data_IF_891050631868
#
_entry.id   IF_891050631868
#
_cell.length_a   1.000
_cell.length_b   1.000
_cell.length_c   1.000
_cell.angle_alpha   90.00
_cell.angle_beta   90.00
_cell.angle_gamma   90.00
#
_symmetry.space_group_name_H-M   'P 1'
#
loop_
_entity.id
_entity.type
_entity.pdbx_description
1 polymer ?
#
# COMPACT_ATOMS: atom_id res chain seq x y z
N UNK A 1 -13.13 -38.06 0.13
CA UNK A 1 -13.58 -36.61 -0.75
C UNK A 1 -14.29 -35.75 -1.39
N UNK A 2 -15.37 -35.16 -1.00
CA UNK A 2 -16.12 -34.65 -1.87
C UNK A 2 -16.21 -33.38 -2.55
N UNK A 3 -15.94 -33.09 -3.57
CA UNK A 3 -15.09 -32.46 -4.52
C UNK A 3 -16.38 -30.66 -4.65
N UNK A 4 -15.67 -29.83 -4.29
CA UNK A 4 -16.54 -28.59 -4.55
C UNK A 4 -16.47 -28.13 -5.86
N UNK A 5 -17.82 -27.67 -6.52
CA UNK A 5 -17.49 -27.73 -7.86
C UNK A 5 -16.77 -26.24 -8.35
N UNK A 6 -17.26 -24.94 -7.35
CA UNK A 6 -16.86 -23.75 -7.04
C UNK A 6 -15.11 -23.80 -7.10
N UNK A 7 -14.80 -24.19 -5.88
CA UNK A 7 -13.08 -24.38 -6.04
C UNK A 7 -12.48 -25.22 -7.21
N UNK A 8 -13.06 -25.83 -8.13
CA UNK A 8 -12.41 -26.45 -8.99
C UNK A 8 -12.87 -25.07 -10.31
N UNK A 9 -13.76 -24.87 -10.40
CA UNK A 9 -14.05 -23.76 -11.39
C UNK A 9 -13.11 -22.39 -11.56
N UNK A 10 -13.28 -22.06 -10.28
CA UNK A 10 -11.84 -20.41 -9.66
C UNK A 10 -11.10 -21.34 -10.38
N UNK A 11 -10.18 -22.40 -9.91
CA UNK A 11 -8.62 -22.77 -10.17
C UNK A 11 -9.08 -22.91 -11.20
N UNK A 12 -9.71 -23.73 -11.99
CA UNK A 12 -9.36 -23.75 -13.80
C UNK A 12 -9.94 -22.55 -14.43
N UNK A 13 -10.62 -21.34 -14.06
CA UNK A 13 -10.69 -20.42 -14.87
C UNK A 13 -9.53 -19.72 -14.18
N UNK A 14 -8.63 -19.67 -13.35
CA UNK A 14 -7.05 -18.92 -12.93
C UNK A 14 -6.17 -19.84 -14.28
N UNK A 15 -6.71 -20.89 -14.19
CA UNK A 15 -5.18 -21.58 -15.41
C UNK A 15 -5.53 -21.06 -16.91
N UNK A 16 -7.06 -21.03 -16.84
CA UNK A 16 -7.55 -20.52 -18.53
C UNK A 16 -6.92 -19.10 -18.52
N UNK A 17 -7.08 -18.23 -17.88
CA UNK A 17 -6.60 -16.41 -17.71
C UNK A 17 -5.13 -16.64 -17.77
N UNK A 18 -3.88 -18.13 -17.58
CA UNK A 18 -2.72 -18.15 -17.31
C UNK A 18 -2.21 -18.38 -18.67
N UNK A 19 -3.00 -19.14 -18.99
CA UNK A 19 -2.71 -19.47 -20.60
C UNK A 19 -3.47 -19.03 -21.70
N UNK A 20 -3.34 -18.07 -22.28
CA UNK A 20 -3.85 -17.49 -23.69
C UNK A 20 -4.71 -18.53 -24.36
N UNK A 21 -6.15 -18.70 -24.50
CA UNK A 21 -6.39 -18.97 -25.94
C UNK A 21 -6.59 -21.17 -25.14
N UNK A 22 -6.47 -21.52 -24.21
CA UNK A 22 -6.23 -22.32 -23.38
C UNK A 22 -7.64 -22.48 -23.02
N UNK A 23 -8.51 -23.68 -24.17
CA UNK A 23 -9.69 -23.93 -23.65
C UNK A 23 -9.78 -25.21 -22.60
N UNK A 24 -10.42 -24.91 -21.59
CA UNK A 24 -10.76 -25.84 -20.29
C UNK A 24 -12.37 -26.02 -20.37
N UNK A 25 -13.14 -27.49 -20.26
CA UNK A 25 -14.27 -27.59 -19.84
C UNK A 25 -14.63 -28.54 -18.59
N UNK A 26 -15.15 -28.06 -17.95
CA UNK A 26 -15.86 -28.57 -16.03
C UNK A 26 -16.98 -28.68 -16.63
N UNK A 27 -17.44 -30.26 -16.25
CA UNK A 27 -18.89 -30.60 -16.52
C UNK A 27 -19.28 -31.40 -14.83
N UNK A 28 -20.02 -31.15 -14.10
CA UNK A 28 -20.79 -31.63 -13.00
C UNK A 28 -22.10 -32.64 -13.37
N UNK A 29 -21.73 -34.00 -13.51
CA UNK A 29 -22.75 -35.17 -13.55
C UNK A 29 -23.36 -35.54 -12.63
N UNK A 30 -22.85 -34.82 -11.32
CA UNK A 30 -23.51 -35.71 -10.21
C UNK A 30 -24.98 -35.79 -10.09
N UNK A 31 -25.49 -34.36 -11.02
CA UNK A 31 -26.82 -34.28 -10.58
C UNK A 31 -27.70 -34.50 -12.53
N UNK A 32 -28.12 -35.79 -12.58
CA UNK A 32 -28.22 -36.44 -14.01
C UNK A 32 -29.37 -35.04 -14.33
N UNK A 33 -30.32 -34.39 -13.39
CA UNK A 33 -31.14 -34.04 -13.87
C UNK A 33 -31.21 -32.45 -14.39
N UNK A 34 -29.91 -32.30 -13.53
CA UNK A 34 -29.35 -30.65 -14.04
C UNK A 34 -28.02 -30.59 -14.09
N UNK A 35 -27.17 -31.22 -15.16
CA UNK A 35 -25.70 -31.40 -15.12
C UNK A 35 -25.04 -29.62 -15.53
N UNK A 36 -24.09 -29.36 -14.59
CA UNK A 36 -23.46 -28.19 -14.63
C UNK A 36 -22.63 -28.21 -15.62
N UNK A 37 -22.51 -27.57 -16.80
CA UNK A 37 -21.36 -27.18 -17.78
C UNK A 37 -20.90 -25.65 -18.08
N UNK A 38 -19.20 -25.38 -17.54
CA UNK A 38 -18.95 -24.45 -17.66
C UNK A 38 -17.44 -24.28 -18.98
N UNK A 39 -17.25 -23.66 -19.70
CA UNK A 39 -16.62 -23.49 -20.79
C UNK A 39 -15.41 -22.27 -20.72
N UNK A 40 -14.02 -21.97 -20.26
CA UNK A 40 -13.34 -21.40 -19.99
C UNK A 40 -12.24 -20.98 -20.74
N UNK A 41 -12.29 -20.48 -21.70
CA UNK A 41 -11.35 -19.55 -22.99
C UNK A 41 -11.24 -18.36 -22.64
N UNK A 42 -9.99 -17.71 -22.50
CA UNK A 42 -9.49 -16.42 -22.43
C UNK A 42 -8.58 -16.13 -23.71
N UNK A 43 -8.52 -15.68 -24.76
CA UNK A 43 -7.31 -15.15 -25.68
C UNK A 43 -6.66 -14.46 -25.07
N UNK A 44 -7.07 -12.95 -24.66
CA UNK A 44 -6.96 -12.10 -23.85
C UNK A 44 -5.56 -11.96 -22.64
N UNK A 45 -5.39 -13.54 -21.91
CA UNK A 45 -4.34 -13.77 -21.17
C UNK A 45 -5.01 -13.32 -19.70
N UNK A 46 -4.26 -12.69 -18.89
CA UNK A 46 -4.07 -11.78 -17.81
C UNK A 46 -4.46 -10.51 -17.93
N UNK A 47 -4.58 -9.99 -19.53
CA UNK A 47 -5.56 -9.20 -19.42
C UNK A 47 -7.12 -9.32 -19.05
N UNK A 48 -7.33 -10.61 -19.76
CA UNK A 48 -9.07 -10.68 -19.50
C UNK A 48 -9.23 -11.03 -18.04
N UNK A 49 -8.29 -11.32 -17.05
CA UNK A 49 -8.51 -11.76 -15.67
C UNK A 49 -8.09 -10.37 -14.85
N UNK A 50 -7.59 -9.45 -15.25
CA UNK A 50 -7.69 -8.13 -14.67
C UNK A 50 -8.86 -7.63 -14.43
N UNK A 51 -9.67 -7.69 -16.06
CA UNK A 51 -10.93 -6.84 -16.84
C UNK A 51 -12.01 -7.70 -15.78
N UNK A 52 -11.86 -9.50 -15.66
CA UNK A 52 -12.75 -9.82 -14.90
C UNK A 52 -12.50 -9.87 -13.63
N UNK A 53 -11.53 -9.75 -12.82
CA UNK A 53 -11.56 -8.84 -11.19
C UNK A 53 -12.15 -7.57 -11.03
N UNK A 54 -12.15 -6.78 -11.77
CA UNK A 54 -13.19 -5.53 -12.25
C UNK A 54 -14.29 -5.34 -11.82
N UNK A 55 -14.76 -6.34 -13.05
CA UNK A 55 -16.56 -7.06 -13.14
C UNK A 55 -16.47 -7.63 -11.70
N UNK A 56 -16.00 -8.81 -11.46
CA UNK A 56 -16.50 -9.00 -10.12
C UNK A 56 -16.72 -8.35 -8.83
N UNK A 57 -15.87 -7.31 -8.90
CA UNK A 57 -15.89 -6.56 -7.75
C UNK A 57 -17.35 -5.56 -8.09
N UNK A 58 -17.39 -5.07 -9.22
CA UNK A 58 -18.15 -3.64 -9.44
C UNK A 58 -17.76 -2.62 -9.88
N UNK A 59 -16.28 -2.62 -9.76
CA UNK A 59 -15.66 -1.35 -9.66
C UNK A 59 -15.29 -0.88 -11.08
N UNK A 60 -15.16 0.90 -11.34
CA UNK A 60 -14.94 1.38 -12.08
C UNK A 60 -14.06 1.55 -12.70
N UNK A 61 -13.48 1.31 -13.92
CA UNK A 61 -12.28 1.60 -14.31
C UNK A 61 -11.77 3.20 -14.35
N UNK A 62 -10.43 3.27 -13.73
CA UNK A 62 -9.86 4.55 -13.66
C UNK A 62 -9.01 5.21 -15.31
N UNK A 63 -9.25 4.09 -15.76
CA UNK A 63 -8.85 4.72 -17.50
C UNK A 63 -8.92 3.14 -18.56
N UNK A 64 -9.16 3.44 -19.50
CA UNK A 64 -9.76 2.45 -20.55
C UNK A 64 -9.43 1.22 -20.85
N UNK A 65 -7.89 1.16 -20.89
CA UNK A 65 -7.31 -0.01 -21.22
C UNK A 65 -6.47 -0.18 -20.01
N UNK A 66 -6.46 -1.85 -19.93
CA UNK A 66 -5.46 -2.59 -18.61
C UNK A 66 -4.10 -2.39 -19.59
N UNK A 67 -3.10 -2.05 -18.46
CA UNK A 67 -2.06 -1.64 -18.75
C UNK A 67 -1.22 -3.11 -18.49
N UNK A 68 -0.67 -3.63 -19.79
CA UNK A 68 0.39 -4.90 -19.99
C UNK A 68 1.84 -4.75 -20.39
N UNK A 69 2.27 -5.27 -19.99
CA UNK A 69 4.27 -5.29 -20.08
C UNK A 69 3.81 -7.07 -19.94
N UNK A 70 5.11 -7.62 -20.92
CA UNK A 70 6.00 -8.62 -20.80
C UNK A 70 7.49 -8.45 -21.47
N UNK A 71 7.63 -9.75 -20.80
CA UNK A 71 9.06 -9.37 -21.22
C UNK A 71 10.28 -10.91 -20.52
N UNK A 72 11.30 -11.27 -21.54
CA UNK A 72 11.84 -12.13 -21.13
C UNK A 72 13.32 -12.31 -20.53
N UNK A 73 14.01 -12.68 -19.78
CA UNK A 73 15.12 -11.84 -19.68
C UNK A 73 16.31 -13.00 -18.20
N UNK A 74 16.88 -13.66 -18.57
CA UNK A 74 17.64 -14.76 -18.01
C UNK A 74 16.91 -16.02 -17.71
N UNK A 75 16.26 -16.23 -18.63
CA UNK A 75 15.45 -17.48 -18.96
C UNK A 75 13.90 -17.27 -17.72
N UNK A 76 13.64 -16.17 -17.54
CA UNK A 76 12.95 -15.90 -16.63
C UNK A 76 11.59 -15.07 -17.28
N UNK A 77 10.69 -15.75 -17.96
CA UNK A 77 9.71 -14.62 -18.45
C UNK A 77 8.74 -14.18 -17.33
N UNK A 78 8.20 -12.69 -18.00
CA UNK A 78 7.47 -11.89 -16.98
C UNK A 78 6.28 -11.88 -17.61
N UNK A 79 5.06 -11.50 -17.20
CA UNK A 79 4.21 -11.04 -17.97
C UNK A 79 3.36 -10.23 -16.82
N UNK A 80 3.24 -9.23 -16.80
CA UNK A 80 2.41 -8.56 -15.61
C UNK A 80 0.96 -7.29 -16.11
N UNK A 81 -0.14 -7.35 -16.11
CA UNK A 81 -1.04 -6.71 -16.51
C UNK A 81 -1.73 -6.09 -14.92
N UNK A 82 -2.34 -5.12 -15.42
CA UNK A 82 -3.14 -4.16 -14.48
C UNK A 82 -3.70 -3.20 -14.57
N UNK A 83 -4.87 -2.60 -13.71
CA UNK A 83 -5.42 -1.13 -14.02
C UNK A 83 -6.23 -0.46 -12.63
N UNK A 84 -5.75 0.82 -12.67
CA UNK A 84 -6.66 1.67 -11.46
C UNK A 84 -8.05 1.41 -11.69
N UNK A 85 -8.42 1.47 -10.79
CA UNK A 85 -10.39 1.56 -10.46
C UNK A 85 -10.55 3.07 -9.50
N UNK A 86 -11.78 3.10 -9.48
CA UNK A 86 -12.44 4.52 -8.35
C UNK A 86 -13.03 3.84 -7.45
N UNK A 87 -12.23 2.67 -6.73
CA UNK A 87 -12.68 2.11 -5.23
C UNK A 87 -11.60 2.81 -4.36
N UNK A 88 -11.44 3.61 -3.62
CA UNK A 88 -10.56 3.99 -3.01
C UNK A 88 -9.74 2.97 -2.00
N UNK A 89 -10.38 1.79 -1.71
CA UNK A 89 -9.81 0.97 -0.67
C UNK A 89 -8.98 -0.38 -1.08
N UNK A 90 -8.98 -0.43 -2.26
CA UNK A 90 -8.51 -2.18 -3.06
C UNK A 90 -7.28 -1.84 -3.40
N UNK A 91 -6.79 -2.58 -2.83
CA UNK A 91 -5.58 -3.09 -3.47
C UNK A 91 -5.44 -4.51 -3.73
N UNK A 92 -5.13 -5.02 -4.67
CA UNK A 92 -5.55 -6.01 -5.07
C UNK A 92 -4.37 -6.94 -6.23
N UNK A 93 -3.27 -7.70 -5.64
CA UNK A 93 -2.36 -8.57 -6.48
C UNK A 93 -2.73 -10.24 -6.76
N UNK A 94 -2.87 -10.67 -7.57
CA UNK A 94 -2.69 -12.13 -7.89
C UNK A 94 -1.56 -12.08 -8.42
N UNK A 95 -0.57 -12.99 -7.72
CA UNK A 95 0.72 -13.07 -8.39
C UNK A 95 0.67 -14.69 -8.44
N UNK A 96 1.87 -15.26 -9.58
CA UNK A 96 1.95 -16.34 -10.03
C UNK A 96 3.57 -16.88 -10.53
N UNK A 97 3.33 -18.48 -9.90
CA UNK A 97 5.12 -18.74 -10.81
C UNK A 97 4.77 -19.52 -11.18
N UNK A 98 5.23 -19.92 -12.09
CA UNK A 98 4.62 -21.48 -12.81
C UNK A 98 3.17 -21.56 -12.68
N UNK A 99 2.38 -20.94 -13.17
CA UNK A 99 1.14 -20.51 -12.40
C UNK A 99 0.21 -21.70 -11.46
N UNK A 100 1.44 -21.07 -10.60
CA UNK A 100 1.03 -21.47 -8.82
C UNK A 100 0.82 -20.41 -8.55
N UNK A 101 -0.42 -20.01 -7.96
CA UNK A 101 -0.98 -18.92 -6.99
C UNK A 101 -0.40 -18.61 -5.39
N UNK A 102 0.70 -17.54 -5.54
CA UNK A 102 1.57 -17.23 -4.59
C UNK A 102 0.76 -16.61 -4.06
N UNK A 103 -0.07 -17.15 -2.66
CA UNK A 103 -0.77 -16.16 -1.92
C UNK A 103 -0.45 -14.70 -0.99
N UNK A 104 0.55 -15.40 -0.47
CA UNK A 104 1.62 -14.84 0.52
C UNK A 104 2.42 -13.88 -0.38
N UNK A 105 2.46 -13.68 -1.64
CA UNK A 105 3.42 -13.28 -2.87
C UNK A 105 4.66 -13.57 -2.88
N UNK A 106 5.68 -12.51 -3.11
CA UNK A 106 7.37 -13.47 -2.94
C UNK A 106 8.17 -12.08 -3.84
N UNK A 107 9.28 -12.79 -4.24
CA UNK A 107 10.05 -11.64 -4.77
C UNK A 107 9.98 -11.41 -6.23
N UNK A 108 8.81 -12.04 -7.20
CA UNK A 108 8.48 -11.22 -8.29
C UNK A 108 7.03 -9.94 -8.15
N UNK A 109 6.89 -10.10 -6.60
CA UNK A 109 5.44 -9.22 -5.81
C UNK A 109 6.14 -7.96 -5.49
N UNK A 110 7.14 -8.21 -4.61
CA UNK A 110 8.10 -7.15 -4.19
C UNK A 110 8.45 -6.04 -5.38
N UNK A 111 8.91 -6.86 -6.35
CA UNK A 111 9.70 -6.10 -7.88
C UNK A 111 8.91 -5.41 -8.56
N UNK A 112 8.20 -6.12 -8.70
CA UNK A 112 6.73 -5.42 -9.42
C UNK A 112 6.49 -3.98 -8.53
N UNK A 113 6.19 -3.97 -7.31
CA UNK A 113 5.64 -2.94 -6.37
C UNK A 113 6.92 -2.10 -6.56
N UNK A 114 7.92 -2.20 -6.18
CA UNK A 114 9.29 -1.13 -6.07
C UNK A 114 9.63 -1.05 -7.59
N UNK A 115 9.43 -1.41 -8.86
CA UNK A 115 9.58 -0.68 -10.29
C UNK A 115 7.82 -0.11 -10.66
N UNK A 116 6.89 0.18 -10.06
CA UNK A 116 5.88 0.57 -9.93
C UNK A 116 6.24 1.44 -9.36
N UNK A 117 6.39 1.76 -8.34
CA UNK A 117 6.92 3.02 -7.15
C UNK A 117 7.56 4.32 -7.72
N UNK A 118 8.76 3.54 -8.20
CA UNK A 118 9.88 3.90 -8.83
C UNK A 118 9.48 4.74 -10.07
N UNK A 119 9.16 4.15 -11.46
CA UNK A 119 7.75 4.75 -12.42
C UNK A 119 7.05 5.69 -11.82
N UNK A 120 6.11 5.46 -11.43
CA UNK A 120 5.53 6.72 -10.83
C UNK A 120 6.22 7.92 -10.58
N UNK A 121 7.08 7.56 -9.55
CA UNK A 121 7.49 8.89 -9.13
C UNK A 121 8.44 9.59 -9.95
N UNK A 122 9.04 8.99 -10.43
CA UNK A 122 9.64 9.56 -12.06
C UNK A 122 8.74 10.57 -12.83
N UNK A 123 7.69 10.05 -13.34
CA UNK A 123 6.57 10.93 -13.55
C UNK A 123 6.12 11.63 -13.30
N UNK A 124 5.95 11.89 -11.82
CA UNK A 124 4.85 12.89 -11.11
C UNK A 124 5.93 14.27 -10.46
N UNK A 125 7.40 13.51 -10.54
CA UNK A 125 8.44 14.63 -10.35
C UNK A 125 8.66 15.66 -11.54
N UNK A 126 8.52 14.39 -12.56
CA UNK A 126 8.86 15.29 -14.05
C UNK A 126 7.45 16.72 -14.17
N UNK A 127 6.45 16.11 -14.19
CA UNK A 127 5.10 16.69 -13.99
C UNK A 127 5.36 17.64 -13.12
N UNK A 128 5.47 17.93 -12.18
CA UNK A 128 5.60 19.26 -10.96
C UNK A 128 6.63 19.89 -11.69
N UNK A 129 7.83 19.32 -11.88
CA UNK A 129 9.24 20.46 -13.32
C UNK A 129 7.97 21.18 -14.03
N UNK A 130 7.46 20.48 -14.67
CA UNK A 130 6.64 20.87 -15.74
C UNK A 130 5.76 21.82 -15.71
N UNK A 131 5.30 21.69 -14.68
CA UNK A 131 4.02 22.96 -14.27
C UNK A 131 4.85 24.15 -13.47
N UNK A 132 5.73 23.47 -12.62
CA UNK A 132 6.49 24.88 -11.89
C UNK A 132 7.26 25.89 -13.60
N UNK A 133 7.49 25.38 -13.99
CA UNK A 133 8.09 25.88 -15.24
C UNK A 133 7.21 26.73 -15.87
N UNK A 134 6.30 26.44 -16.19
CA UNK A 134 4.95 26.96 -17.14
C UNK A 134 4.35 28.05 -16.07
N UNK A 135 4.49 28.30 -14.65
CA UNK A 135 4.22 28.92 -13.78
C UNK A 135 4.87 30.28 -13.12
N UNK A 136 6.57 30.00 -13.99
CA UNK A 136 7.61 30.83 -13.87
C UNK A 136 6.93 32.10 -14.80
N UNK A 137 6.77 31.64 -16.17
CA UNK A 137 6.62 32.26 -17.63
C UNK A 137 5.69 33.44 -16.87
N UNK A 138 4.39 32.95 -15.79
CA UNK A 138 3.43 34.08 -15.53
C UNK A 138 3.29 35.06 -14.35
N UNK A 139 4.61 34.86 -13.09
CA UNK A 139 4.67 35.37 -12.28
C UNK A 139 5.83 35.22 -11.55
N UNK A 140 6.72 36.46 -11.87
CA UNK A 140 7.91 36.84 -10.41
C UNK A 140 7.30 37.05 -9.02
N UNK A 141 7.98 35.88 -8.95
CA UNK A 141 7.71 35.54 -7.45
C UNK A 141 8.95 34.61 -7.22
N UNK A 142 10.01 34.67 -6.57
CA UNK A 142 10.84 33.75 -6.22
C UNK A 142 10.18 32.58 -4.82
N UNK A 143 9.57 31.94 -5.52
CA UNK A 143 9.10 30.53 -4.52
C UNK A 143 10.36 29.60 -4.42
N UNK A 144 10.62 29.26 -3.60
CA UNK A 144 11.61 28.46 -3.16
C UNK A 144 10.91 26.70 -3.94
N UNK A 145 11.77 26.48 -4.79
CA UNK A 145 11.94 25.18 -5.16
C UNK A 145 11.45 23.89 -3.80
N UNK A 146 10.49 24.11 -3.37
CA UNK A 146 10.35 22.87 -2.35
C UNK A 146 10.59 21.47 -3.56
N UNK A 147 11.62 20.69 -2.82
CA UNK A 147 12.23 19.56 -2.65
C UNK A 147 11.03 18.74 -2.97
N UNK A 148 11.63 18.06 -4.27
CA UNK A 148 10.67 16.85 -4.36
C UNK A 148 10.21 15.99 -3.41
N UNK A 149 8.94 15.89 -2.70
CA UNK A 149 8.61 14.61 -1.89
C UNK A 149 8.18 13.35 -2.82
N UNK A 150 8.88 12.29 -2.64
CA UNK A 150 7.67 10.79 -3.24
C UNK A 150 6.78 10.89 -2.58
N UNK A 151 5.68 10.33 -3.84
CA UNK A 151 5.06 9.50 -3.25
C UNK A 151 5.00 8.00 -2.38
N UNK A 152 4.08 7.64 -1.58
CA UNK A 152 3.94 6.62 -0.71
C UNK A 152 3.66 5.29 -1.20
N UNK A 153 4.34 4.26 -1.21
CA UNK A 153 4.03 3.41 -1.74
C UNK A 153 2.59 2.88 -1.45
N UNK A 154 1.98 3.00 -0.91
CA UNK A 154 0.75 2.63 0.02
C UNK A 154 -0.44 3.69 -1.21
N UNK A 155 0.55 5.09 -1.34
CA UNK A 155 -0.54 5.51 -2.24
C UNK A 155 -0.93 5.46 -4.00
N UNK A 156 0.71 4.78 -4.05
CA UNK A 156 0.68 4.75 -5.12
C UNK A 156 -0.21 3.31 -5.73
N UNK A 157 -0.62 2.57 -4.72
CA UNK A 157 -1.01 0.95 -5.13
C UNK A 157 -2.48 0.87 -4.60
N UNK A 158 -3.00 2.49 -3.97
CA UNK A 158 -4.21 2.34 -3.44
C UNK A 158 -5.38 2.22 -5.04
N UNK A 159 -6.22 1.29 -5.09
CA UNK A 159 -7.16 1.02 -6.03
C UNK A 159 -6.24 0.29 -7.46
N UNK A 160 -5.75 -0.32 -7.44
CA UNK A 160 -5.14 -1.18 -8.18
C UNK A 160 -5.34 -2.38 -8.08
N UNK A 161 -5.61 -2.92 -9.77
CA UNK A 161 -6.05 -4.68 -9.60
C UNK A 161 -4.68 -4.99 -10.48
N UNK A 162 -3.78 -6.17 -10.01
CA UNK A 162 -2.45 -6.24 -10.79
C UNK A 162 -2.82 -7.80 -10.74
N UNK A 163 -2.56 -8.47 -12.02
CA UNK A 163 -1.68 -10.14 -11.99
C UNK A 163 -0.67 -9.73 -12.90
N UNK A 164 0.09 -10.59 -11.56
CA UNK A 164 2.02 -10.53 -11.67
C UNK A 164 1.93 -12.39 -12.14
N UNK A 165 2.22 -12.56 -13.55
CA UNK A 165 2.73 -14.09 -13.71
C UNK A 165 4.19 -14.02 -14.31
N UNK A 166 5.26 -14.94 -13.33
CA UNK A 166 6.14 -15.38 -13.62
C UNK A 166 6.48 -16.38 -14.27
N UNK A 167 7.22 -17.40 -15.20
CA UNK A 167 7.62 -18.88 -15.21
C UNK A 167 9.03 -18.24 -15.47
N UNK A 168 9.98 -19.46 -14.47
CA UNK A 168 11.40 -20.11 -14.82
C UNK A 168 11.61 -21.47 -14.85
N UNK A 169 13.16 -21.71 -14.77
CA UNK A 169 12.76 -23.27 -15.27
C UNK A 169 12.74 -23.99 -13.66
N UNK A 170 13.18 -23.24 -12.37
CA UNK A 170 13.06 -23.67 -11.10
C UNK A 170 12.52 -22.94 -10.23
N UNK A 171 11.48 -23.36 -10.04
CA UNK A 171 10.65 -21.94 -8.58
C UNK A 171 11.38 -22.74 -7.03
N UNK A 172 11.77 -21.95 -6.40
CA UNK A 172 12.09 -22.23 -4.83
C UNK A 172 11.11 -21.58 -3.80
N UNK A 173 10.00 -22.00 -3.42
CA UNK A 173 8.73 -21.90 -2.47
C UNK A 173 9.19 -21.44 -1.25
N UNK A 174 9.19 -20.97 -0.60
CA UNK A 174 8.87 -20.79 1.22
C UNK A 174 7.79 -21.57 1.68
N UNK A 175 8.28 -22.57 2.09
CA UNK A 175 7.16 -23.60 2.49
C UNK A 175 6.66 -24.69 1.54
N UNK A 176 5.72 -25.14 2.07
CA UNK A 176 5.18 -26.79 1.50
C UNK A 176 4.22 -26.12 0.29
N UNK A 177 3.58 -25.03 0.93
CA UNK A 177 2.06 -24.89 0.60
C UNK A 177 2.17 -23.76 -0.64
N UNK A 178 3.68 -23.65 -1.20
CA UNK A 178 4.38 -22.68 -2.23
C UNK A 178 3.86 -21.59 -2.17
N UNK A 179 3.37 -21.17 -1.78
CA UNK A 179 2.21 -19.58 -1.22
C UNK A 179 3.12 -18.59 -1.16
N UNK A 180 4.52 -18.56 -1.07
CA UNK A 180 5.78 -17.39 -1.19
C UNK A 180 6.56 -17.69 -2.31
N UNK A 181 6.75 -16.98 -3.41
CA UNK A 181 8.36 -17.27 -4.06
C UNK A 181 9.02 -16.60 -3.61
N UNK A 182 10.33 -17.57 -3.58
CA UNK A 182 11.99 -17.16 -2.70
C UNK A 182 12.80 -16.97 -3.58
N UNK A 183 13.16 -17.06 -4.78
CA UNK A 183 13.87 -17.20 -5.78
C UNK A 183 14.29 -15.54 -5.52
N UNK A 184 15.67 -15.29 -5.56
CA UNK A 184 16.22 -13.90 -5.37
C UNK A 184 16.69 -13.35 -7.12
N UNK A 185 17.00 -14.19 -8.10
CA UNK A 185 17.15 -14.03 -9.02
C UNK A 185 16.04 -13.30 -9.76
N UNK A 186 15.25 -13.61 -9.38
CA UNK A 186 13.67 -12.67 -10.07
C UNK A 186 13.39 -11.77 -9.81
N UNK A 187 14.17 -11.26 -8.69
CA UNK A 187 13.69 -9.52 -8.26
C UNK A 187 14.16 -9.18 -8.87
N UNK A 188 15.45 -8.84 -9.45
CA UNK A 188 16.19 -7.95 -10.54
C UNK A 188 15.72 -7.78 -11.51
N UNK A 189 15.23 -9.08 -12.00
CA UNK A 189 14.42 -9.37 -13.56
C UNK A 189 13.07 -8.76 -13.71
N UNK A 190 12.45 -8.83 -13.02
CA UNK A 190 11.13 -8.56 -12.88
C UNK A 190 11.13 -6.78 -12.94
N UNK A 191 11.90 -6.80 -11.94
CA UNK A 191 12.31 -5.37 -11.62
C UNK A 191 12.36 -4.01 -12.98
N UNK A 192 13.65 -4.94 -13.58
CA UNK A 192 14.50 -4.16 -14.80
C UNK A 192 13.35 -4.03 -15.87
N UNK A 193 12.72 -5.50 -16.17
CA UNK A 193 11.92 -5.53 -17.27
C UNK A 193 10.38 -4.53 -16.77
N UNK A 194 10.02 -4.67 -15.51
CA UNK A 194 8.77 -3.35 -15.43
C UNK A 194 9.13 -2.06 -15.63
N UNK A 195 10.27 -1.67 -14.95
CA UNK A 195 10.81 -0.42 -15.08
C UNK A 195 10.71 0.30 -16.79
N UNK A 196 11.70 -1.10 -17.40
CA UNK A 196 11.76 -0.34 -18.67
C UNK A 196 10.29 -0.34 -19.48
N UNK A 197 10.03 -1.68 -19.80
CA UNK A 197 8.44 -1.35 -20.25
C UNK A 197 7.32 -0.54 -19.94
N UNK A 198 7.36 -0.13 -18.54
CA UNK A 198 6.01 0.43 -18.43
C UNK A 198 6.19 2.15 -18.65
N UNK A 199 7.74 2.29 -18.29
CA UNK A 199 7.84 3.76 -18.87
C UNK A 199 7.66 4.00 -20.47
N UNK A 200 8.25 3.53 -21.31
CA UNK A 200 7.90 3.52 -22.67
C UNK A 200 6.64 3.37 -22.96
N UNK A 201 5.65 2.49 -22.33
CA UNK A 201 4.10 2.47 -22.01
C UNK A 201 3.62 3.43 -21.92
N UNK A 202 4.03 4.16 -20.60
CA UNK A 202 3.64 5.88 -20.15
C UNK A 202 3.74 6.86 -20.85
N UNK A 203 5.18 6.50 -21.86
CA UNK A 203 5.89 7.68 -22.71
C UNK A 203 4.78 7.66 -23.97
N UNK A 204 4.04 6.78 -24.35
CA UNK A 204 3.48 6.22 -25.77
C UNK A 204 1.73 6.56 -24.76
N UNK A 205 1.46 6.21 -23.61
CA UNK A 205 -0.22 6.90 -22.85
C UNK A 205 -0.03 7.80 -22.07
N UNK A 206 0.47 9.37 -22.50
CA UNK A 206 0.79 10.26 -21.36
C UNK A 206 -0.39 10.55 -20.48
N UNK A 207 -1.54 9.88 -21.45
CA UNK A 207 -3.44 10.49 -20.73
C UNK A 207 -3.66 9.27 -19.23
N UNK A 208 -2.80 8.69 -19.79
CA UNK A 208 -3.14 7.27 -18.67
C UNK A 208 -2.23 7.46 -17.93
N UNK A 209 -1.00 7.97 -17.88
CA UNK A 209 -0.42 8.04 -16.76
C UNK A 209 -0.40 9.58 -16.10
N UNK A 210 -1.33 10.68 -16.51
CA UNK A 210 -1.59 11.77 -16.07
C UNK A 210 -2.31 11.38 -15.21
N UNK A 211 -3.61 10.44 -15.58
CA UNK A 211 -4.61 10.30 -14.77
C UNK A 211 -3.82 9.45 -13.47
N UNK A 212 -3.54 8.02 -13.27
CA UNK A 212 -3.01 7.46 -12.96
C UNK A 212 -2.22 8.78 -11.60
N UNK A 213 -1.21 9.47 -12.09
CA UNK A 213 -0.36 10.41 -11.36
C UNK A 213 -1.07 11.15 -10.67
N UNK A 214 -2.16 11.83 -11.05
CA UNK A 214 -3.16 12.54 -10.20
C UNK A 214 -3.93 11.83 -9.57
N UNK A 215 -4.71 10.67 -9.47
CA UNK A 215 -4.72 10.11 -8.73
C UNK A 215 -4.19 9.80 -7.47
N UNK A 216 -2.73 9.44 -7.37
CA UNK A 216 -1.73 8.50 -6.43
C UNK A 216 -1.11 9.99 -5.37
N UNK A 217 -1.35 11.56 -6.35
CA UNK A 217 -1.38 12.48 -5.51
C UNK A 217 -2.70 13.14 -4.74
N UNK A 218 -3.51 12.74 -4.75
CA UNK A 218 -4.50 12.77 -4.36
C UNK A 218 -4.92 11.93 -3.11
N UNK A 219 -4.96 10.19 -3.59
CA UNK A 219 -4.61 9.89 -2.34
C UNK A 219 -3.68 9.67 -1.46
N UNK A 220 -2.01 10.67 -1.61
CA UNK A 220 -1.62 10.67 -0.92
C UNK A 220 -1.87 12.24 -0.04
N UNK A 221 -2.03 12.83 -0.61
CA UNK A 221 -2.72 14.31 0.16
C UNK A 221 -3.82 13.96 1.18
N UNK A 222 -4.94 12.93 0.90
CA UNK A 222 -6.00 12.18 1.65
C UNK A 222 -5.41 11.58 2.91
N UNK A 223 -4.08 11.03 2.82
CA UNK A 223 -3.67 10.27 4.22
C UNK A 223 -2.49 11.25 4.69
N UNK A 224 -1.99 12.15 4.34
CA UNK A 224 -1.22 13.15 4.87
C UNK A 224 -2.19 13.93 5.43
N UNK A 225 -3.16 14.42 5.27
CA UNK A 225 -4.44 14.84 5.66
C UNK A 225 -4.75 14.04 7.18
N UNK A 226 -5.27 13.05 7.04
CA UNK A 226 -5.80 12.05 8.08
C UNK A 226 -4.88 11.92 9.06
N UNK A 227 -3.64 11.87 8.47
CA UNK A 227 -2.29 11.52 9.47
C UNK A 227 -2.20 13.12 10.51
N UNK A 228 -2.51 14.09 9.82
CA UNK A 228 -2.26 15.24 10.64
C UNK A 228 -3.65 15.42 11.35
N UNK A 229 -4.67 15.08 11.17
CA UNK A 229 -5.97 15.11 11.94
C UNK A 229 -5.81 14.01 13.04
N UNK A 230 -5.34 12.80 13.10
CA UNK A 230 -4.80 12.00 14.36
C UNK A 230 -3.73 12.64 15.13
N UNK A 231 -2.86 13.30 14.21
CA UNK A 231 -1.98 13.63 15.55
C UNK A 231 -2.28 14.91 16.06
N UNK A 232 -3.00 15.68 15.55
CA UNK A 232 -3.78 17.17 16.34
C UNK A 232 -4.25 16.31 17.09
N UNK A 233 -5.52 15.29 17.10
CA UNK A 233 -6.09 14.70 18.03
C UNK A 233 -5.82 14.18 18.97
N UNK A 234 -4.01 13.23 18.91
CA UNK A 234 -3.31 12.83 19.73
C UNK A 234 -2.92 13.87 20.64
N UNK A 235 -2.57 15.10 19.49
CA UNK A 235 -1.58 16.69 20.73
C UNK A 235 -3.30 16.98 21.62
N UNK A 236 -4.43 16.90 21.39
CA UNK A 236 -5.35 17.48 22.10
C UNK A 236 -5.66 17.32 23.56
N UNK A 237 -5.63 15.35 23.51
CA UNK A 237 -5.60 14.07 24.55
C UNK A 237 -4.25 14.41 25.18
N UNK A 238 -3.31 14.58 24.69
CA UNK A 238 -2.30 14.98 25.61
C UNK A 238 -2.83 16.47 26.19
N UNK A 239 -2.77 17.22 25.89
CA UNK A 239 -2.64 18.78 26.20
C UNK A 239 -4.25 19.00 26.89
N UNK A 240 -5.01 17.95 26.48
CA UNK A 240 -6.32 17.85 27.47
C UNK A 240 -6.46 17.02 28.56
N UNK A 241 -5.80 16.07 28.32
CA UNK A 241 -5.02 14.89 29.74
C UNK A 241 -4.28 15.24 30.77
N UNK A 242 -4.89 16.77 31.37
CA UNK A 242 -4.78 16.68 32.54
C UNK A 242 -4.49 15.52 33.50
N UNK A 243 -3.37 15.03 33.30
CA UNK A 243 -2.67 13.77 34.48
C UNK A 243 -3.90 14.09 35.63
N UNK A 244 -4.14 13.12 35.87
CA UNK A 244 -4.92 12.64 37.00
C UNK A 244 -5.14 13.80 38.23
N UNK A 245 -6.04 14.29 38.02
CA UNK A 245 -6.66 15.75 39.18
C UNK A 245 -5.31 15.86 39.93
N UNK A 246 -4.29 15.96 40.35
CA UNK A 246 -3.70 15.56 40.99
C UNK A 246 -2.52 16.45 41.19
N UNK A 247 -1.88 16.73 39.71
CA UNK A 247 -0.94 16.88 39.22
C UNK A 247 -1.30 18.46 38.78
N UNK A 248 -0.29 19.22 39.43
CA UNK A 248 -0.38 21.00 39.49
C UNK A 248 0.50 21.10 38.73
N UNK A 249 0.34 21.08 37.29
CA UNK A 249 1.48 21.31 36.10
C UNK A 249 2.27 22.92 36.01
N UNK A 250 3.05 22.46 35.52
CA UNK A 250 4.25 23.73 35.46
C UNK A 250 3.37 24.40 33.65
N UNK A 251 3.51 26.09 34.06
CA UNK A 251 3.60 26.26 32.26
C UNK A 251 4.42 26.49 31.32
N UNK A 252 5.89 26.20 30.97
CA UNK A 252 6.78 25.80 30.35
C UNK A 252 7.19 24.25 30.19
N UNK A 253 7.13 23.90 28.93
CA UNK A 253 7.39 22.43 28.32
C UNK A 253 8.62 21.84 28.47
N UNK A 254 9.64 22.76 28.28
CA UNK A 254 10.75 22.73 27.96
C UNK A 254 11.42 22.01 29.40
N UNK A 255 11.49 20.21 29.10
CA UNK A 255 12.30 19.43 29.89
C UNK A 255 13.42 19.64 30.51
N UNK A 256 14.43 20.37 29.91
CA UNK A 256 15.84 21.21 30.62
C UNK A 256 15.58 21.58 31.58
N UNK A 257 14.20 22.75 31.54
CA UNK A 257 14.18 23.98 32.60
C UNK A 257 12.96 23.83 33.65
N UNK A 258 12.37 22.29 33.37
CA UNK A 258 11.55 22.31 34.05
C UNK A 258 11.54 20.96 35.13
N UNK A 259 11.20 21.01 36.50
CA UNK A 259 11.15 20.15 37.68
C UNK A 259 9.92 19.65 38.05
N UNK A 260 10.09 18.49 38.37
CA UNK A 260 8.74 17.73 39.29
C UNK A 260 9.23 17.71 40.99
N UNK A 261 8.25 18.13 41.79
CA UNK A 261 8.12 17.94 42.89
C UNK A 261 7.31 16.78 43.45
N UNK A 262 7.46 15.69 43.69
CA UNK A 262 7.07 14.81 44.27
C UNK A 262 6.70 14.69 45.93
N UNK A 263 5.41 14.55 46.63
CA UNK A 263 5.16 15.14 47.81
C UNK A 263 4.36 14.37 48.67
N UNK A 264 4.40 14.11 49.84
CA UNK A 264 3.26 13.29 50.75
C UNK A 264 2.30 13.47 50.82
N UNK A 265 1.66 13.26 49.67
CA UNK A 265 -0.20 13.43 50.08
C UNK A 265 -0.59 14.80 50.02
N UNK A 266 -2.00 14.76 49.70
CA UNK A 266 -2.58 16.41 49.41
C UNK A 266 -2.37 17.77 50.51
N UNK A 267 -1.94 17.06 51.86
CA UNK A 267 -1.93 18.46 52.54
C UNK A 267 -0.32 19.01 52.17
N UNK A 268 0.72 18.21 52.35
CA UNK A 268 2.00 19.04 51.75
C UNK A 268 2.12 19.55 50.40
N UNK A 269 0.95 18.59 49.18
CA UNK A 269 0.85 19.30 47.83
C UNK A 269 0.35 20.54 47.63
N UNK A 270 -0.90 21.22 48.90
CA UNK A 270 -1.44 22.40 48.95
C UNK A 270 -0.36 23.54 49.39
N UNK A 271 0.48 23.21 50.71
CA UNK A 271 1.82 23.80 50.72
C UNK A 271 2.79 24.25 49.27
N UNK A 272 3.03 23.20 49.38
CA UNK A 272 3.97 23.18 47.76
C UNK A 272 3.04 24.05 46.32
N UNK A 273 2.07 23.86 46.13
CA UNK A 273 1.35 24.47 45.23
C UNK A 273 1.15 26.37 45.28
N UNK A 274 1.57 26.43 46.95
CA UNK A 274 1.32 27.75 47.07
C UNK A 274 2.92 28.29 46.87
N UNK A 275 4.01 27.83 47.11
CA UNK A 275 4.82 28.34 47.54
C UNK A 275 6.11 27.90 45.98
N UNK A 276 5.42 27.52 45.07
CA UNK A 276 6.42 26.81 44.32
C UNK A 276 6.29 28.33 43.05
N UNK A 277 7.28 28.26 42.10
CA UNK A 277 7.13 29.20 40.60
C UNK A 277 6.58 28.41 40.14
N UNK A 278 5.11 28.64 39.21
CA UNK A 278 4.45 28.10 38.25
C UNK A 278 5.42 28.06 36.94
N UNK A 279 6.08 28.75 36.44
CA UNK A 279 6.45 28.77 35.48
C UNK A 279 7.52 26.99 35.15
N UNK A 280 8.11 26.98 36.37
CA UNK A 280 9.09 25.90 35.63
C UNK A 280 8.74 24.38 36.75
N UNK A 281 8.03 24.62 37.78
CA UNK A 281 7.78 23.95 39.08
C UNK A 281 6.43 23.19 39.08
N UNK A 282 6.45 22.21 38.60
CA UNK A 282 5.16 21.41 38.55
C UNK A 282 5.22 20.45 39.93
N UNK A 283 4.04 19.88 40.69
CA UNK A 283 4.11 19.43 41.93
C UNK A 283 3.03 18.35 42.06
N UNK A 284 3.24 17.26 41.79
CA UNK A 284 2.59 16.19 42.25
C UNK A 284 2.55 15.21 43.96
N UNK A 285 1.34 15.34 44.06
CA UNK A 285 1.34 14.65 45.66
C UNK A 285 0.94 13.53 45.68
N UNK A 286 1.31 12.28 46.03
CA UNK A 286 1.13 11.11 46.23
C UNK A 286 0.41 10.07 47.07
N UNK A 287 -0.47 9.47 47.38
CA UNK A 287 -1.03 9.01 48.01
C UNK A 287 -0.72 8.07 48.98
N UNK A 288 -0.38 8.56 50.20
CA UNK A 288 0.30 7.85 51.34
C UNK A 288 1.92 7.86 51.20
N UNK A 289 2.49 6.96 52.49
CA UNK A 289 4.07 6.77 52.75
C UNK A 289 4.56 6.04 51.44
N UNK A 290 5.49 6.40 50.98
CA UNK A 290 6.58 5.78 49.71
C UNK A 290 6.98 4.53 50.10
N UNK A 291 6.71 3.33 49.51
CA UNK A 291 7.32 2.47 50.08
C UNK A 291 8.60 1.88 49.34
N UNK A 292 9.81 1.90 49.76
CA UNK A 292 11.28 1.88 49.63
C UNK A 292 11.08 0.15 49.45
N UNK A 293 10.67 0.24 47.78
CA UNK A 293 11.17 -1.29 47.23
C UNK A 293 12.30 -2.05 47.01
N UNK A 294 13.68 -1.53 46.79
CA UNK A 294 15.01 -2.06 47.30
C UNK A 294 15.33 -2.91 48.78
N UNK A 295 14.36 -2.68 49.90
CA UNK A 295 14.42 -3.76 50.58
C UNK A 295 14.04 -5.04 50.54
#
# INVERSE_FOLDING_TARGET
TEFKYDILLDRLREQAFLNAGLKIVLSDLRDEDKPKQEVLQYEGGIISYVEWLQKKRGAEALHPDVVYIEGLLDNISVEIAFQYNTDFNSETFRSFANNIHTVDGGTHEIAFKNALNKVINDFVKQYKEQQANNNKKSKKKQDEVKEFVPLSGEAIREAINAVISVKLPECEFEGQTKGKLGNPEVRPVVYKITVEKLTYYFEEHPDTIATIAQKCINAQAARDAAKKAMEAKRKSVTDGASLPGKLADCSDTDPEKTEVYIVEGDSAGGSAKEGRDRKYQAILPLWGKMLNVEK
#
